data_IF_584197408990
#
_entry.id   IF_584197408990
#
_cell.length_a   1.000
_cell.length_b   1.000
_cell.length_c   1.000
_cell.angle_alpha   90.00
_cell.angle_beta   90.00
_cell.angle_gamma   90.00
#
_symmetry.space_group_name_H-M   'P 1'
#
loop_
_entity.id
_entity.type
_entity.pdbx_description
1 polymer ?
#
# COMPACT_ATOMS: atom_id res chain seq x y z
N UNK A 1 42.57 2.58 7.19
CA UNK A 1 41.84 1.00 7.77
C UNK A 1 40.74 1.15 6.43
N UNK A 2 41.30 -0.21 5.97
CA UNK A 2 40.46 -0.76 4.67
C UNK A 2 38.91 -0.79 4.78
N UNK A 3 38.01 0.74 4.52
CA UNK A 3 36.75 -0.09 5.11
C UNK A 3 36.10 -0.51 3.91
N UNK A 4 36.77 -2.26 3.66
CA UNK A 4 35.59 -3.19 3.05
C UNK A 4 34.30 -2.99 2.92
N UNK A 5 33.53 -2.66 1.25
CA UNK A 5 31.89 -2.12 1.58
C UNK A 5 31.36 -3.28 2.07
N UNK A 6 30.42 -2.84 2.82
CA UNK A 6 29.52 -3.30 3.95
C UNK A 6 28.64 -3.98 2.61
N UNK A 7 28.11 -4.77 3.08
CA UNK A 7 27.22 -6.15 2.19
C UNK A 7 25.84 -6.02 2.70
N UNK A 8 24.82 -5.18 2.23
CA UNK A 8 23.70 -5.22 2.82
C UNK A 8 22.64 -4.70 1.39
N UNK A 9 21.47 -5.01 1.69
CA UNK A 9 19.99 -4.87 1.06
C UNK A 9 19.19 -4.10 1.60
N UNK A 10 18.93 -3.05 0.89
CA UNK A 10 17.59 -2.40 1.71
C UNK A 10 16.14 -3.28 1.77
N UNK A 11 15.30 -3.46 3.02
CA UNK A 11 14.23 -4.01 2.81
C UNK A 11 13.09 -3.25 3.84
N UNK A 12 12.01 -2.75 2.84
CA UNK A 12 10.90 -2.20 3.04
C UNK A 12 9.71 -2.98 3.10
N UNK A 13 8.90 -2.83 4.55
CA UNK A 13 7.78 -3.93 4.92
C UNK A 13 6.68 -2.76 4.75
N UNK A 14 5.58 -3.16 4.36
CA UNK A 14 4.35 -2.32 3.95
C UNK A 14 3.41 -3.41 4.70
N UNK A 15 2.31 -2.95 5.19
CA UNK A 15 1.21 -3.69 5.44
C UNK A 15 -0.24 -2.41 5.38
N UNK A 16 -1.62 -3.21 5.45
CA UNK A 16 -2.49 -2.18 5.31
C UNK A 16 -3.04 -1.40 6.10
N UNK A 17 -2.95 0.46 5.88
CA UNK A 17 -4.14 1.03 7.06
C UNK A 17 -5.72 0.22 6.69
N UNK A 18 -6.37 0.33 8.03
CA UNK A 18 -7.58 0.82 8.32
C UNK A 18 -8.53 2.00 7.59
N UNK A 19 -9.60 2.27 7.45
CA UNK A 19 -9.89 3.35 7.40
C UNK A 19 -11.49 3.17 8.28
N UNK A 20 -11.66 4.26 9.17
CA UNK A 20 -13.61 3.65 9.60
C UNK A 20 -13.11 4.22 11.01
N UNK A 21 -14.19 3.28 11.52
CA UNK A 21 -14.09 4.33 13.31
C UNK A 21 -12.38 3.47 13.71
N UNK A 22 -12.40 3.94 14.65
CA UNK A 22 -11.23 4.10 16.01
C UNK A 22 -11.49 2.46 16.22
N UNK A 23 -10.55 1.48 16.31
CA UNK A 23 -10.30 0.52 16.79
C UNK A 23 -9.90 0.39 18.50
N UNK A 24 -9.32 2.06 19.33
CA UNK A 24 -9.03 1.65 20.43
C UNK A 24 -10.43 1.14 21.71
N UNK A 25 -11.48 1.18 20.92
CA UNK A 25 -13.19 0.56 22.01
C UNK A 25 -13.14 -0.99 22.07
N UNK A 26 -12.67 -1.62 20.80
CA UNK A 26 -12.27 -3.16 21.07
C UNK A 26 -11.44 -3.50 22.10
N UNK A 27 -10.04 -2.85 21.85
CA UNK A 27 -8.65 -2.93 22.96
C UNK A 27 -8.97 -3.00 24.46
N UNK A 28 -9.54 -1.95 24.57
CA UNK A 28 -10.59 -1.39 25.69
C UNK A 28 -11.06 -3.14 26.43
N UNK A 29 -12.38 -3.10 25.55
CA UNK A 29 -13.24 -4.64 25.91
C UNK A 29 -12.43 -5.44 26.09
N UNK A 30 -11.67 -5.84 25.25
CA UNK A 30 -10.80 -6.89 25.45
C UNK A 30 -9.81 -6.97 26.61
N UNK A 31 -9.43 -5.82 26.65
CA UNK A 31 -8.50 -5.82 27.47
C UNK A 31 -9.40 -5.95 29.25
N UNK A 32 -10.25 -5.37 29.03
CA UNK A 32 -11.27 -5.52 30.39
C UNK A 32 -11.77 -6.81 30.60
N UNK A 33 -12.24 -7.85 29.60
CA UNK A 33 -12.29 -9.17 29.48
C UNK A 33 -12.07 -9.57 28.21
N UNK A 34 -10.85 -10.56 28.29
CA UNK A 34 -10.33 -11.29 27.38
C UNK A 34 -11.28 -12.51 27.17
N UNK A 35 -11.63 -12.37 25.65
CA UNK A 35 -12.90 -13.29 25.72
C UNK A 35 -11.93 -13.78 23.66
N UNK A 36 -12.09 -15.25 23.32
CA UNK A 36 -11.39 -15.37 22.26
C UNK A 36 -12.63 -15.09 21.30
N UNK A 37 -13.41 -14.48 21.35
CA UNK A 37 -14.46 -13.40 20.45
C UNK A 37 -14.92 -12.71 21.11
N UNK A 38 -14.68 -11.41 19.96
CA UNK A 38 -14.34 -10.42 20.35
C UNK A 38 -15.35 -9.25 18.87
N UNK A 39 -16.48 -9.43 18.55
CA UNK A 39 -16.59 -8.89 17.82
C UNK A 39 -17.05 -7.55 17.42
N UNK A 40 -15.95 -6.77 16.22
CA UNK A 40 -15.73 -5.25 16.16
C UNK A 40 -17.36 -4.58 16.46
N UNK A 41 -17.36 -3.49 16.86
CA UNK A 41 -18.64 -2.97 16.92
C UNK A 41 -18.85 -1.61 15.49
N UNK A 42 -17.44 -0.77 15.49
CA UNK A 42 -16.87 -0.14 14.78
C UNK A 42 -16.79 -0.43 13.37
N UNK A 43 -17.57 0.26 12.32
CA UNK A 43 -17.37 -0.07 10.55
C UNK A 43 -16.37 0.21 10.34
N UNK A 44 -15.10 -0.62 9.72
CA UNK A 44 -14.05 -0.53 9.32
C UNK A 44 -13.64 -0.99 7.78
N UNK A 45 -13.05 -0.56 7.10
CA UNK A 45 -12.41 -1.33 5.69
C UNK A 45 -10.73 -1.13 5.53
N UNK A 46 -10.38 -2.15 4.52
CA UNK A 46 -9.01 -2.05 4.37
C UNK A 46 -8.82 -0.86 3.59
N UNK A 47 -7.80 0.23 4.00
CA UNK A 47 -7.83 1.11 2.78
C UNK A 47 -6.38 1.60 1.48
N UNK A 48 -6.25 0.52 0.79
CA UNK A 48 -5.74 -0.11 -0.06
C UNK A 48 -5.15 1.17 -0.85
N UNK A 49 -6.21 2.53 -1.01
CA UNK A 49 -5.26 3.45 -1.53
C UNK A 49 -4.68 4.18 -0.55
N UNK A 50 -4.58 4.20 -0.06
CA UNK A 50 -4.10 5.12 1.37
C UNK A 50 -2.51 4.27 1.57
N UNK A 51 -2.69 3.30 1.61
CA UNK A 51 -1.57 2.24 1.82
C UNK A 51 -0.25 1.84 0.69
N UNK A 52 -1.04 1.60 -0.86
CA UNK A 52 -0.31 1.80 -2.25
C UNK A 52 -0.05 2.73 -2.13
N UNK A 53 -0.74 3.20 -3.52
CA UNK A 53 -0.55 4.84 -4.11
C UNK A 53 -0.06 5.90 -3.32
N UNK A 54 -0.67 6.16 -2.05
CA UNK A 54 -0.55 7.40 -1.23
C UNK A 54 0.81 7.20 -0.30
N UNK A 55 1.57 6.05 -0.42
CA UNK A 55 2.62 5.70 0.44
C UNK A 55 3.65 5.45 0.15
N UNK A 56 3.49 3.76 -0.20
CA UNK A 56 4.39 3.21 -0.59
C UNK A 56 5.13 3.38 -1.75
N UNK A 57 3.96 3.62 -2.84
CA UNK A 57 4.16 4.28 -4.18
C UNK A 57 5.32 5.25 -4.56
N UNK A 58 5.31 6.67 -3.70
CA UNK A 58 5.97 7.59 -3.07
C UNK A 58 7.32 7.40 -2.34
N UNK A 59 7.22 6.26 -1.63
CA UNK A 59 8.65 5.92 -1.08
C UNK A 59 9.38 5.04 -2.07
N UNK A 60 9.21 4.32 -2.91
CA UNK A 60 9.56 3.74 -4.51
C UNK A 60 10.19 4.66 -4.64
N UNK A 61 9.40 5.64 -5.54
CA UNK A 61 10.01 6.72 -6.38
C UNK A 61 10.88 7.66 -5.86
N UNK A 62 11.28 7.02 -4.71
CA UNK A 62 12.14 8.10 -3.99
C UNK A 62 13.50 7.30 -3.67
N UNK A 63 13.24 5.86 -3.12
CA UNK A 63 14.21 5.05 -2.72
C UNK A 63 15.04 4.58 -3.56
N UNK A 64 14.13 4.08 -4.59
CA UNK A 64 14.44 3.22 -5.80
C UNK A 64 15.99 3.54 -6.64
N UNK A 65 15.82 4.97 -6.92
CA UNK A 65 16.58 5.78 -8.17
C UNK A 65 17.92 5.80 -7.26
N UNK A 66 18.45 6.03 -6.06
CA UNK A 66 19.37 6.28 -5.02
C UNK A 66 19.58 4.93 -4.76
N UNK A 67 19.22 3.92 -4.70
CA UNK A 67 19.74 2.55 -4.31
C UNK A 67 20.34 1.53 -5.26
N UNK A 68 19.43 2.19 -6.82
CA UNK A 68 19.73 1.77 -7.98
C UNK A 68 21.07 2.25 -8.71
N UNK A 69 21.80 3.90 -8.39
CA UNK A 69 22.59 4.68 -8.30
C UNK A 69 24.03 3.79 -7.81
N UNK A 70 23.73 3.58 -6.68
CA UNK A 70 24.80 2.72 -5.84
C UNK A 70 25.10 0.80 -5.98
N UNK A 71 24.44 0.66 -7.32
CA UNK A 71 23.96 -0.72 -7.52
C UNK A 71 23.48 -1.52 -6.24
N UNK A 72 22.77 -1.13 -5.66
CA UNK A 72 21.56 -1.68 -4.92
C UNK A 72 20.09 -2.33 -5.14
N UNK A 73 19.93 -2.89 -4.47
CA UNK A 73 18.09 -3.27 -4.67
C UNK A 73 17.68 -3.16 -3.45
N UNK A 74 16.08 -2.95 -3.43
CA UNK A 74 15.52 -2.93 -2.71
C UNK A 74 14.21 -4.19 -2.78
N UNK A 75 14.31 -5.02 -1.75
CA UNK A 75 12.98 -5.70 -1.01
C UNK A 75 11.62 -5.03 -0.44
N UNK A 76 10.98 -5.93 -0.96
CA UNK A 76 9.49 -5.08 -0.85
C UNK A 76 8.56 -6.21 0.17
N UNK A 77 8.69 -6.14 1.44
CA UNK A 77 7.48 -7.26 2.08
C UNK A 77 6.40 -6.73 2.58
N UNK A 78 5.09 -8.02 1.60
CA UNK A 78 4.12 -7.12 1.74
C UNK A 78 2.87 -8.68 2.33
N UNK A 79 2.21 -9.08 2.84
CA UNK A 79 0.86 -9.56 2.91
C UNK A 79 0.07 -10.27 1.50
N UNK A 80 -0.09 -11.18 1.19
CA UNK A 80 -0.85 -11.83 0.67
C UNK A 80 -2.51 -11.36 -0.17
N UNK A 81 -2.67 -10.63 1.28
CA UNK A 81 -3.86 -9.90 1.28
C UNK A 81 -3.95 -8.26 0.22
N UNK A 82 -2.69 -7.93 0.93
CA UNK A 82 -2.50 -6.27 0.37
C UNK A 82 -2.09 -7.08 -1.56
N UNK A 83 -1.23 -7.85 -1.44
CA UNK A 83 -1.10 -8.10 -3.34
C UNK A 83 -2.19 -8.46 -4.06
N UNK A 84 -2.86 -9.29 -3.52
CA UNK A 84 -4.51 -9.31 -4.37
C UNK A 84 -5.18 -8.45 -4.78
N UNK A 85 -4.91 -7.00 -4.06
CA UNK A 85 -5.78 -5.73 -4.07
C UNK A 85 -5.16 -4.86 -4.76
N UNK A 86 -3.93 -5.53 -5.35
CA UNK A 86 -2.99 -4.34 -6.09
C UNK A 86 -3.50 -5.02 -7.34
N UNK A 87 -3.22 -3.94 -8.75
CA UNK A 87 -3.01 -4.46 -10.12
C UNK A 87 -1.98 -5.50 -10.01
N UNK A 88 -1.57 -6.32 -10.91
CA UNK A 88 -0.69 -7.42 -11.17
C UNK A 88 0.59 -6.78 -11.24
N UNK A 89 1.73 -7.33 -10.78
CA UNK A 89 3.20 -7.02 -10.80
C UNK A 89 3.23 -7.67 -11.66
N UNK A 90 3.92 -6.95 -13.21
CA UNK A 90 4.52 -7.44 -14.61
C UNK A 90 6.18 -7.93 -13.55
N UNK A 91 6.87 -9.15 -14.05
CA UNK A 91 7.76 -9.44 -14.06
C UNK A 91 8.99 -8.61 -14.72
N UNK A 92 10.15 -8.17 -14.65
CA UNK A 92 10.86 -7.36 -15.29
C UNK A 92 11.15 -8.39 -16.31
N UNK A 93 11.79 -9.27 -16.42
CA UNK A 93 11.78 -10.04 -17.23
C UNK A 93 11.49 -11.46 -17.74
N UNK A 94 10.12 -11.44 -18.26
CA UNK A 94 9.27 -12.79 -18.65
C UNK A 94 9.89 -14.18 -18.93
N UNK A 95 11.28 -13.89 -20.09
CA UNK A 95 12.11 -14.65 -20.61
C UNK A 95 12.86 -15.02 -19.64
N UNK A 96 13.27 -14.84 -18.38
CA UNK A 96 14.28 -14.93 -17.50
C UNK A 96 13.93 -16.47 -17.58
N UNK A 97 15.63 -17.57 -17.82
CA UNK A 97 15.51 -18.65 -17.49
C UNK A 97 15.92 -19.60 -15.96
N UNK A 98 16.07 -18.28 -15.15
CA UNK A 98 16.21 -18.59 -13.13
C UNK A 98 16.16 -16.99 -13.23
N UNK A 99 16.46 -17.50 -11.64
CA UNK A 99 15.64 -16.18 -10.92
C UNK A 99 17.04 -15.23 -10.70
N UNK A 100 18.28 -15.43 -10.86
CA UNK A 100 19.17 -14.50 -11.04
C UNK A 100 19.11 -14.08 -12.09
N UNK A 101 18.94 -14.30 -13.84
CA UNK A 101 17.98 -13.25 -14.77
C UNK A 101 17.50 -12.58 -14.65
N UNK A 102 16.49 -13.28 -13.57
CA UNK A 102 15.09 -11.99 -12.98
C UNK A 102 16.15 -11.05 -12.05
N UNK A 103 16.52 -11.15 -11.16
CA UNK A 103 17.43 -9.80 -10.23
C UNK A 103 18.18 -9.70 -10.75
N UNK A 104 18.94 -9.84 -11.58
CA UNK A 104 19.90 -9.03 -12.60
C UNK A 104 19.19 -7.82 -13.43
N UNK A 105 18.08 -7.64 -13.96
CA UNK A 105 17.31 -7.00 -14.50
C UNK A 105 16.09 -6.32 -13.59
N UNK A 106 16.42 -6.67 -12.21
CA UNK A 106 15.02 -5.80 -11.41
C UNK A 106 15.67 -4.74 -10.73
N UNK A 107 14.98 -3.98 -10.28
CA UNK A 107 14.82 -2.81 -9.46
C UNK A 107 14.27 -3.18 -7.89
N UNK A 108 13.04 -3.99 -7.80
CA UNK A 108 12.26 -4.09 -7.05
C UNK A 108 11.80 -5.43 -6.87
N UNK A 109 12.70 -6.04 -5.55
CA UNK A 109 12.08 -7.53 -5.35
C UNK A 109 10.96 -7.58 -4.43
N UNK A 110 9.69 -8.53 -4.87
CA UNK A 110 8.87 -8.21 -3.90
C UNK A 110 8.04 -9.65 -3.55
N UNK A 111 8.32 -9.45 -2.00
CA UNK A 111 8.24 -10.64 -1.54
C UNK A 111 6.74 -10.98 -0.42
N UNK A 112 5.84 -11.56 -1.37
CA UNK A 112 4.44 -11.67 -0.91
C UNK A 112 4.39 -12.56 0.57
N UNK A 113 4.09 -12.73 1.84
CA UNK A 113 3.92 -13.53 2.45
C UNK A 113 3.03 -13.61 2.99
N UNK A 114 2.65 -15.03 3.38
CA UNK A 114 0.99 -15.65 3.43
C UNK A 114 0.99 -15.87 4.96
N UNK A 115 -0.38 -16.14 5.70
CA UNK A 115 -0.04 -17.17 6.57
C UNK A 115 -1.18 -18.75 6.69
N UNK A 116 -0.41 -19.61 7.41
CA UNK A 116 -1.03 -20.68 7.72
C UNK A 116 -2.31 -20.40 8.62
N UNK A 117 -2.78 -22.01 8.93
CA UNK A 117 -4.04 -21.96 9.20
C UNK A 117 -3.85 -21.80 10.85
N UNK A 118 -2.55 -21.94 11.39
CA UNK A 118 -2.04 -22.22 12.55
C UNK A 118 -1.39 -20.31 13.17
N UNK A 119 -1.35 -19.12 12.24
CA UNK A 119 -1.03 -18.74 11.74
C UNK A 119 -0.15 -17.88 12.29
N UNK A 120 1.04 -18.57 11.39
CA UNK A 120 2.48 -19.32 11.01
C UNK A 120 2.43 -18.56 9.68
N UNK A 121 3.78 -17.06 9.60
CA UNK A 121 3.60 -17.03 8.13
C UNK A 121 4.83 -17.65 7.59
N UNK A 122 4.16 -18.05 6.32
CA UNK A 122 4.92 -18.85 4.88
C UNK A 122 5.60 -17.93 4.24
N UNK A 123 6.33 -17.81 3.57
CA UNK A 123 6.87 -17.88 1.98
C UNK A 123 5.71 -17.80 0.96
N UNK A 124 5.11 -17.09 0.14
CA UNK A 124 4.32 -17.90 -0.64
C UNK A 124 4.61 -17.49 -2.29
N UNK A 125 5.16 -16.13 -2.69
CA UNK A 125 5.66 -15.72 -3.96
C UNK A 125 7.29 -14.53 -4.20
N UNK A 126 7.65 -15.17 -4.70
CA UNK A 126 8.60 -13.21 -4.83
C UNK A 126 8.29 -13.11 -6.37
N UNK A 127 7.91 -11.79 -6.56
CA UNK A 127 8.14 -11.16 -8.05
C UNK A 127 9.16 -10.17 -8.46
N UNK A 128 9.89 -10.48 -9.22
CA UNK A 128 11.17 -9.20 -9.42
C UNK A 128 10.44 -8.12 -10.45
N UNK A 129 10.74 -6.88 -10.41
CA UNK A 129 9.84 -6.00 -10.86
C UNK A 129 11.03 -4.88 -11.30
N UNK A 130 10.66 -3.53 -11.68
CA UNK A 130 11.10 -2.84 -12.73
C UNK A 130 10.16 -1.62 -11.74
N UNK A 131 10.72 -0.17 -11.35
CA UNK A 131 9.84 0.51 -10.51
C UNK A 131 9.27 1.02 -11.38
N UNK A 132 8.84 1.04 -12.55
CA UNK A 132 7.85 1.35 -13.31
C UNK A 132 6.52 0.25 -13.09
N UNK A 133 6.85 -1.10 -13.17
CA UNK A 133 6.09 -1.65 -13.09
C UNK A 133 5.41 -2.20 -11.96
N UNK A 134 6.09 -1.30 -10.72
CA UNK A 134 5.86 -1.80 -9.19
C UNK A 134 4.62 -0.35 -8.91
N UNK A 135 4.93 0.97 -9.49
CA UNK A 135 4.41 2.31 -9.64
C UNK A 135 2.71 1.47 -10.13
N UNK A 136 2.53 0.64 -11.81
CA UNK A 136 1.69 0.67 -12.30
C UNK A 136 0.60 -0.70 -11.60
N UNK A 137 1.67 -1.14 -11.23
CA UNK A 137 0.94 -1.97 -9.86
C UNK A 137 -0.06 -1.34 -8.70
N UNK A 138 1.01 -0.71 -8.31
CA UNK A 138 0.00 0.13 -6.88
C UNK A 138 -0.62 0.92 -6.71
N UNK A 139 -0.97 1.74 -8.38
CA UNK A 139 -1.75 2.38 -8.68
C UNK A 139 -3.18 1.84 -9.04
N UNK A 140 -3.94 0.88 -8.14
CA UNK A 140 -5.03 0.27 -8.14
C UNK A 140 -6.26 0.70 -8.32
N UNK A 141 -6.23 2.25 -8.44
CA UNK A 141 -7.31 3.43 -9.43
C UNK A 141 -7.20 2.95 -11.17
N UNK A 142 -8.38 1.94 -10.81
CA UNK A 142 -9.18 2.28 -12.22
C UNK A 142 -10.04 3.57 -12.56
N UNK A 143 -9.30 4.64 -13.32
CA UNK A 143 -9.94 6.02 -13.03
C UNK A 143 -11.45 5.52 -13.55
N UNK A 144 -12.14 6.34 -12.73
CA UNK A 144 -13.38 6.67 -12.83
C UNK A 144 -13.67 7.30 -13.93
N UNK A 145 -14.87 6.91 -14.51
CA UNK A 145 -14.87 7.65 -15.76
C UNK A 145 -15.49 8.75 -15.66
N UNK A 146 -15.11 9.81 -16.38
CA UNK A 146 -15.90 11.32 -16.57
C UNK A 146 -17.02 11.72 -15.84
N UNK A 147 -17.73 10.86 -16.41
CA UNK A 147 -19.69 10.42 -16.49
C UNK A 147 -19.48 9.92 -14.97
N UNK A 148 -19.44 8.88 -14.65
CA UNK A 148 -19.37 8.80 -13.02
C UNK A 148 -19.09 9.76 -12.31
N UNK A 149 -17.73 9.99 -12.50
CA UNK A 149 -17.15 11.19 -11.83
C UNK A 149 -18.15 12.74 -11.76
N UNK A 150 -18.68 13.07 -12.75
CA UNK A 150 -19.51 14.03 -12.38
C UNK A 150 -21.13 14.19 -11.98
N UNK A 151 -21.37 12.69 -11.87
CA UNK A 151 -22.71 12.30 -11.48
C UNK A 151 -22.45 12.30 -10.12
N UNK A 152 -21.56 11.32 -9.41
CA UNK A 152 -21.03 11.37 -8.04
C UNK A 152 -20.64 12.84 -7.42
N UNK A 153 -20.03 13.66 -8.16
CA UNK A 153 -19.40 14.97 -7.75
C UNK A 153 -21.51 15.67 -7.69
N UNK A 154 -21.96 15.63 -8.35
CA UNK A 154 -23.40 16.29 -8.14
C UNK A 154 -23.90 15.86 -7.13
N UNK A 155 -24.07 14.51 -7.20
CA UNK A 155 -24.84 14.23 -6.04
C UNK A 155 -24.03 14.41 -4.50
N UNK A 156 -22.69 14.79 -4.25
CA UNK A 156 -22.04 15.55 -2.82
C UNK A 156 -22.61 16.87 -2.75
N UNK A 157 -22.57 17.74 -4.28
CA UNK A 157 -22.64 19.07 -4.40
C UNK A 157 -24.26 19.28 -3.84
N UNK A 158 -25.19 18.64 -4.27
CA UNK A 158 -26.80 18.59 -3.93
C UNK A 158 -27.16 18.27 -3.01
N UNK A 159 -26.24 17.34 -2.17
CA UNK A 159 -26.72 16.96 -0.68
C UNK A 159 -26.34 17.90 0.50
N UNK A 160 -27.34 18.41 0.77
CA UNK A 160 -27.10 19.80 2.01
C UNK A 160 -26.37 19.27 3.46
N UNK A 161 -26.73 18.08 3.52
CA UNK A 161 -25.72 17.62 4.82
C UNK A 161 -24.15 17.42 4.53
N UNK A 162 -23.65 16.96 3.40
CA UNK A 162 -22.74 17.19 2.94
C UNK A 162 -21.68 18.27 2.24
N UNK A 163 -22.42 19.30 1.75
CA UNK A 163 -22.09 20.81 1.26
C UNK A 163 -21.49 21.46 2.40
N UNK A 164 -21.90 21.37 3.81
CA UNK A 164 -21.89 22.24 5.02
C UNK A 164 -20.36 21.98 5.55
N UNK A 165 -19.26 21.28 4.57
CA UNK A 165 -17.62 21.50 6.00
C UNK A 165 -16.61 21.80 5.02
N UNK A 166 -16.75 22.03 3.45
CA UNK A 166 -15.50 22.65 2.83
C UNK A 166 -15.04 24.27 2.25
N UNK A 167 -17.29 24.44 2.48
CA UNK A 167 -17.22 25.73 1.71
C UNK A 167 -17.20 26.77 2.58
N UNK A 168 -17.34 26.43 4.27
CA UNK A 168 -17.61 27.52 5.18
C UNK A 168 -16.52 28.28 5.64
N UNK A 169 -15.33 27.64 5.26
CA UNK A 169 -13.98 28.24 5.50
C UNK A 169 -13.75 29.24 4.54
N UNK A 170 -14.04 29.36 3.45
CA UNK A 170 -14.15 30.72 2.51
C UNK A 170 -14.56 31.68 2.89
N UNK A 171 -16.02 31.62 3.10
CA UNK A 171 -17.15 32.65 3.50
C UNK A 171 -16.26 33.46 4.77
N UNK A 172 -15.84 32.64 5.79
CA UNK A 172 -15.50 33.59 6.73
C UNK A 172 -14.63 34.60 6.40
N UNK A 173 -13.05 33.93 5.29
CA UNK A 173 -12.44 34.98 5.33
C UNK A 173 -12.48 35.67 4.27
N UNK A 174 -13.67 36.16 3.36
CA UNK A 174 -13.93 37.17 2.82
C UNK A 174 -15.10 38.43 3.62
N UNK A 175 -14.94 38.34 4.78
CA UNK A 175 -16.10 38.79 5.73
C UNK A 175 -15.42 39.73 6.36
N UNK A 176 -13.96 39.70 6.47
CA UNK A 176 -13.07 40.58 7.06
C UNK A 176 -12.34 41.71 6.98
#
# INVERSE_FOLDING_TARGET
>A
MDASELEWCAVEIQALYFSGDKMCSEFEAYASAPSPVLFPNGRRRPDYRSSGPKRLAPQLDVKVPVLRNWGKRISIVIDRFFYDNMNTLVDAYPRARNDQERIDNSEVAWFIVDYDEAMKMKKSTVVFTTLESSRSALNATEPLSKVDFIRELRQVIDNPSRSNRVFKASEQAARK
#
